data_IF_590381705522
#
_entry.id   IF_590381705522
#
_cell.length_a   1.000
_cell.length_b   1.000
_cell.length_c   1.000
_cell.angle_alpha   90.00
_cell.angle_beta   90.00
_cell.angle_gamma   90.00
#
_symmetry.space_group_name_H-M   'P 1'
#
loop_
_entity.id
_entity.type
_entity.pdbx_description
1 polymer ?
#
# COMPACT_ATOMS: atom_id res chain seq x y z
N UNK A 1 -8.70 9.06 2.44
CA UNK A 1 -7.49 8.32 2.38
C UNK A 1 -7.73 7.18 1.73
N UNK A 2 -6.81 6.45 0.80
CA UNK A 2 -6.77 5.23 0.04
C UNK A 2 -5.63 4.51 0.64
N UNK A 3 -6.42 3.14 0.69
CA UNK A 3 -5.62 2.37 1.59
C UNK A 3 -5.16 1.45 0.31
N UNK A 4 -3.94 1.25 -0.59
CA UNK A 4 -3.49 0.06 -1.37
C UNK A 4 -2.75 -0.75 -0.97
N UNK A 5 -4.20 -1.82 -0.85
CA UNK A 5 -4.04 -3.13 -0.12
C UNK A 5 -5.57 -3.54 -0.06
N UNK A 6 -5.05 -4.92 -0.55
CA UNK A 6 -6.85 -5.88 -0.59
C UNK A 6 -6.61 -6.80 0.73
N UNK A 7 -6.05 -6.67 1.73
CA UNK A 7 -4.90 -7.30 2.34
C UNK A 7 -6.53 -6.86 3.28
N UNK A 8 -7.71 -8.32 4.27
CA UNK A 8 -8.51 -7.68 4.92
C UNK A 8 -7.56 -7.42 6.46
N UNK A 9 -6.71 -8.41 6.47
CA UNK A 9 -6.17 -7.66 8.32
C UNK A 9 -5.49 -6.22 7.94
N UNK A 10 -4.94 -5.57 7.25
CA UNK A 10 -5.31 -3.85 7.21
C UNK A 10 -5.75 -3.46 7.62
N UNK A 11 -7.31 -3.94 6.94
CA UNK A 11 -8.60 -2.95 7.43
C UNK A 11 -8.27 -3.22 8.59
N UNK A 12 -8.58 -4.29 9.50
CA UNK A 12 -9.19 -4.57 10.32
C UNK A 12 -7.80 -3.68 11.80
N UNK A 13 -6.59 -3.47 11.02
CA UNK A 13 -6.15 -2.80 11.79
C UNK A 13 -6.02 -1.46 11.80
N UNK A 14 -6.77 -0.80 10.96
CA UNK A 14 -7.17 0.80 10.62
C UNK A 14 -8.02 0.90 11.76
N UNK A 15 -9.06 -0.13 11.66
CA UNK A 15 -10.48 -0.13 12.45
C UNK A 15 -10.05 -0.12 13.72
N UNK A 16 -8.94 -0.50 14.54
CA UNK A 16 -8.52 -0.25 15.62
C UNK A 16 -7.95 0.65 16.00
N UNK A 17 -7.65 1.73 15.21
CA UNK A 17 -7.28 2.88 15.87
C UNK A 17 -8.12 3.89 15.12
N UNK A 18 -9.69 3.47 15.31
CA UNK A 18 -10.39 4.55 14.49
C UNK A 18 -10.45 4.95 13.20
N UNK A 19 -9.62 4.25 12.80
CA UNK A 19 -9.10 5.02 10.86
C UNK A 19 -9.69 3.79 9.69
N UNK A 20 -10.96 4.54 9.36
CA UNK A 20 -11.40 4.04 8.10
C UNK A 20 -11.03 4.66 6.79
N UNK A 21 -10.26 3.71 5.63
CA UNK A 21 -10.45 4.08 4.43
C UNK A 21 -11.31 4.77 3.61
N UNK A 22 -11.53 5.62 3.08
CA UNK A 22 -12.31 6.20 1.75
C UNK A 22 -12.07 4.99 0.66
N UNK A 23 -11.46 4.78 -0.20
CA UNK A 23 -10.98 3.77 -0.86
C UNK A 23 -10.31 2.44 -0.24
N UNK A 24 -10.35 1.67 -0.86
CA UNK A 24 -9.49 -0.01 -0.46
C UNK A 24 -9.07 -0.56 -2.16
N UNK A 25 -8.09 -0.13 -2.50
CA UNK A 25 -8.02 -1.59 -3.65
C UNK A 25 -6.45 -2.06 -3.78
N UNK A 26 -6.20 -3.25 -4.34
CA UNK A 26 -4.90 -3.54 -4.66
C UNK A 26 -3.96 -2.67 -5.52
N UNK A 27 -2.62 -2.49 -5.36
CA UNK A 27 -1.77 -2.38 -6.35
C UNK A 27 -1.28 -3.42 -7.12
N UNK A 28 -1.20 -3.38 -8.28
CA UNK A 28 -1.33 -4.54 -9.57
C UNK A 28 0.52 -4.41 -9.67
N UNK A 29 1.46 -4.93 -8.69
CA UNK A 29 2.50 -4.71 -9.25
C UNK A 29 3.61 -6.12 -8.66
N UNK A 30 4.71 -5.83 -9.34
CA UNK A 30 5.57 -7.49 -9.51
C UNK A 30 6.54 -7.22 -8.18
N UNK A 31 5.73 -8.49 -7.30
CA UNK A 31 6.34 -8.14 -6.11
C UNK A 31 7.59 -9.65 -5.94
N UNK A 32 8.06 -9.69 -7.09
CA UNK A 32 9.57 -10.17 -7.34
C UNK A 32 10.72 -9.79 -6.30
N UNK A 33 11.44 -10.47 -5.73
CA UNK A 33 12.43 -10.05 -5.25
C UNK A 33 13.72 -9.71 -6.03
N UNK A 34 14.55 -8.33 -6.19
CA UNK A 34 14.96 -7.80 -6.69
C UNK A 34 16.85 -8.89 -6.27
N UNK A 35 17.91 -9.09 -7.69
CA UNK A 35 18.77 -9.45 -7.09
C UNK A 35 19.71 -9.11 -5.80
N UNK A 36 20.60 -9.78 -4.83
CA UNK A 36 20.65 -9.52 -3.69
C UNK A 36 19.98 -8.41 -3.10
N UNK A 37 18.56 -8.16 -3.02
CA UNK A 37 17.51 -7.58 -1.83
C UNK A 37 16.98 -8.24 -1.17
N UNK A 38 17.48 -7.30 0.21
CA UNK A 38 16.97 -8.20 1.32
C UNK A 38 15.75 -7.57 1.71
N UNK A 39 15.24 -8.55 2.88
CA UNK A 39 14.03 -9.07 3.07
C UNK A 39 13.19 -7.13 3.45
N UNK A 40 14.02 -6.11 4.27
CA UNK A 40 13.85 -5.36 4.36
C UNK A 40 13.67 -4.23 3.47
N UNK A 41 14.47 -4.38 2.29
CA UNK A 41 14.55 -3.24 1.06
C UNK A 41 13.43 -3.75 0.53
N UNK A 42 13.26 -5.39 0.25
CA UNK A 42 11.89 -6.18 -0.55
C UNK A 42 10.97 -5.21 0.05
N UNK A 43 10.74 -5.00 1.30
CA UNK A 43 8.95 -4.93 2.22
C UNK A 43 8.75 -3.29 1.49
N UNK A 44 9.92 -2.42 1.99
CA UNK A 44 10.21 -1.50 1.55
C UNK A 44 9.63 -0.75 0.51
N UNK A 45 10.67 -1.44 -0.85
CA UNK A 45 10.16 -1.22 -1.93
C UNK A 45 9.04 -1.48 -2.28
N UNK A 46 8.41 -2.50 -1.94
CA UNK A 46 7.17 -2.90 -2.30
C UNK A 46 6.02 -1.77 -1.69
N UNK A 47 6.05 -1.49 -0.59
CA UNK A 47 5.14 -0.87 -0.13
C UNK A 47 5.16 0.88 -0.83
N UNK A 48 6.17 1.21 -1.09
CA UNK A 48 6.33 2.65 -2.24
C UNK A 48 5.73 2.32 -3.37
N UNK A 49 6.37 1.46 -4.05
CA UNK A 49 5.41 0.96 -5.31
C UNK A 49 3.96 0.62 -5.30
N UNK A 50 4.03 0.26 -4.41
CA UNK A 50 2.20 -0.08 -3.94
C UNK A 50 1.38 0.75 -4.07
N UNK A 51 1.85 2.32 -3.10
CA UNK A 51 1.40 3.79 -2.85
C UNK A 51 1.90 4.23 -4.64
N UNK A 52 2.34 3.97 -5.17
CA UNK A 52 3.15 4.81 -6.38
C UNK A 52 2.26 4.48 -7.53
N UNK A 53 1.49 3.26 -7.37
CA UNK A 53 0.79 2.40 -8.29
C UNK A 53 -0.62 2.97 -8.53
N UNK A 54 -1.15 3.44 -6.83
CA UNK A 54 -2.56 4.13 -7.12
C UNK A 54 -2.83 5.70 -7.01
N UNK A 55 -1.25 6.07 -6.92
CA UNK A 55 -0.76 7.81 -7.37
C UNK A 55 -1.96 8.32 -8.39
N UNK A 56 -1.85 7.91 -9.58
CA UNK A 56 -2.36 8.08 -10.83
C UNK A 56 -4.08 7.90 -11.09
N UNK A 57 -4.35 7.35 -10.25
CA UNK A 57 -6.03 6.94 -9.91
C UNK A 57 -6.78 8.07 -8.79
N UNK A 58 -5.79 9.26 -8.73
CA UNK A 58 -6.04 10.26 -7.38
C UNK A 58 -6.48 11.46 -8.00
N UNK A 59 -7.68 12.08 -8.03
CA UNK A 59 -8.26 13.28 -8.73
C UNK A 59 -7.39 14.12 -8.34
N UNK A 60 -6.80 14.95 -9.34
CA UNK A 60 -5.98 16.04 -9.27
C UNK A 60 -6.50 17.19 -8.54
N UNK A 61 -8.07 17.41 -8.52
CA UNK A 61 -8.54 18.34 -7.82
C UNK A 61 -8.75 18.25 -6.12
N UNK A 62 -8.05 17.15 -5.10
CA UNK A 62 -8.18 16.96 -4.56
C UNK A 62 -7.11 16.76 -3.52
N UNK A 63 -7.11 17.13 -1.83
CA UNK A 63 -5.81 16.18 -0.97
C UNK A 63 -6.26 14.75 -0.98
N UNK A 64 -5.39 13.83 -1.11
CA UNK A 64 -5.88 12.31 -1.02
C UNK A 64 -4.33 11.97 -0.09
N UNK A 65 -4.40 11.11 1.22
CA UNK A 65 -3.58 10.50 1.56
C UNK A 65 -3.45 8.85 1.39
N UNK A 66 -2.45 8.81 0.48
CA UNK A 66 -2.66 7.38 0.55
C UNK A 66 -1.43 6.72 1.26
N UNK A 67 -1.86 5.08 2.12
CA UNK A 67 -1.40 4.50 2.52
C UNK A 67 -0.77 3.09 1.85
N UNK A 68 -0.10 2.38 2.04
CA UNK A 68 0.57 1.48 1.32
C UNK A 68 1.68 0.58 2.25
N UNK A 69 1.37 -0.88 2.78
CA UNK A 69 2.50 -1.70 3.28
C UNK A 69 3.07 -2.77 2.86
N UNK A 70 3.91 -3.46 2.83
CA UNK A 70 4.09 -4.95 2.54
C UNK A 70 4.81 -5.66 3.98
N UNK A 71 4.78 -6.98 3.46
CA UNK A 71 5.21 -7.51 4.97
C UNK A 71 5.89 -8.93 4.06
N UNK A 72 7.19 -9.17 4.67
CA UNK A 72 8.08 -10.80 4.17
C UNK A 72 8.21 -11.18 5.31
N UNK A 73 8.57 -12.72 4.74
CA UNK A 73 8.97 -13.57 6.06
C UNK A 73 10.22 -14.15 5.58
#
# INVERSE_FOLDING_TARGET
>A
MWLASASPHRIDLLAQIDVTPDTVGPADIDESPKSGETPRELAQRLAAEKAAAVLPHIPENEDWIILAADTVV
#
